data_IF_251235022661
#
_entry.id   IF_251235022661
#
_cell.length_a   1.000
_cell.length_b   1.000
_cell.length_c   1.000
_cell.angle_alpha   90.00
_cell.angle_beta   90.00
_cell.angle_gamma   90.00
#
_symmetry.space_group_name_H-M   'P 1'
#
loop_
_entity.id
_entity.type
_entity.pdbx_description
1 polymer ?
#
# COMPACT_ATOMS: atom_id res chain seq x y z
N UNK A 1 11.62 13.60 -11.90
CA UNK A 1 10.41 13.52 -12.52
C UNK A 1 9.67 12.94 -13.34
N UNK A 2 10.07 12.44 -14.83
CA UNK A 2 9.77 11.95 -15.64
C UNK A 2 9.61 10.15 -15.15
N UNK A 3 9.82 9.49 -14.50
CA UNK A 3 9.71 8.58 -13.72
C UNK A 3 8.58 8.53 -12.90
N UNK A 4 8.53 9.61 -12.03
CA UNK A 4 7.21 10.07 -11.19
C UNK A 4 5.86 10.60 -12.54
N UNK A 5 5.93 10.94 -13.21
CA UNK A 5 5.22 11.46 -14.28
C UNK A 5 4.49 10.12 -14.94
N UNK A 6 5.52 9.15 -15.13
CA UNK A 6 4.61 7.41 -16.05
C UNK A 6 4.08 7.19 -14.91
N UNK A 7 4.73 7.16 -13.42
CA UNK A 7 3.75 6.52 -12.30
C UNK A 7 2.70 7.01 -12.07
N UNK A 8 2.40 8.35 -12.52
CA UNK A 8 1.17 9.25 -12.03
C UNK A 8 0.08 8.84 -13.07
N UNK A 9 0.68 9.00 -14.16
CA UNK A 9 -0.24 8.45 -15.49
C UNK A 9 -0.88 6.62 -15.14
N UNK A 10 0.18 5.98 -14.93
CA UNK A 10 -0.40 4.40 -14.56
C UNK A 10 -1.20 4.20 -13.68
N UNK A 11 -1.22 5.43 -12.10
CA UNK A 11 -2.40 5.48 -11.81
C UNK A 11 -3.81 6.25 -12.11
N UNK A 12 -3.92 7.06 -13.08
CA UNK A 12 -4.63 8.19 -13.75
C UNK A 12 -5.47 6.64 -14.76
N UNK A 13 -4.61 6.24 -15.66
CA UNK A 13 -5.21 5.22 -16.37
C UNK A 13 -6.04 4.10 -15.55
N UNK A 14 -5.09 3.42 -14.27
CA UNK A 14 -5.96 1.97 -13.71
C UNK A 14 -7.32 2.98 -13.09
N UNK A 15 -7.22 3.81 -12.66
CA UNK A 15 -8.67 3.95 -12.41
C UNK A 15 -9.93 4.96 -13.41
N UNK A 16 -9.09 4.70 -14.72
CA UNK A 16 -10.07 5.58 -15.84
C UNK A 16 -10.12 7.02 -16.20
N UNK A 17 -9.23 7.85 -15.05
CA UNK A 17 -9.30 9.34 -14.74
C UNK A 17 -9.19 9.53 -16.25
N UNK A 18 -10.05 11.29 -16.32
CA UNK A 18 -9.37 12.04 -16.49
C UNK A 18 -8.08 13.24 -16.48
N UNK A 19 -7.26 13.27 -16.82
CA UNK A 19 -6.24 13.91 -16.43
C UNK A 19 -5.36 14.72 -17.90
N UNK A 20 -4.58 15.57 -17.80
CA UNK A 20 -3.58 15.93 -18.79
C UNK A 20 -1.82 16.19 -18.00
N UNK A 21 -1.13 16.08 -19.23
CA UNK A 21 0.04 16.40 -18.71
C UNK A 21 0.30 17.67 -17.99
N UNK A 22 -0.63 18.82 -18.36
CA UNK A 22 -0.23 19.95 -17.43
C UNK A 22 -0.64 19.96 -16.10
N UNK A 23 -1.71 19.23 -15.25
CA UNK A 23 -2.43 18.92 -14.64
C UNK A 23 -1.66 18.64 -13.78
N UNK A 24 -0.93 16.62 -13.94
CA UNK A 24 -0.11 15.78 -13.09
C UNK A 24 0.95 16.84 -13.68
N UNK A 25 1.91 17.23 -14.05
CA UNK A 25 3.06 18.36 -13.87
C UNK A 25 2.64 19.09 -13.05
N UNK A 26 1.82 20.14 -12.57
CA UNK A 26 1.36 21.25 -11.58
C UNK A 26 0.83 20.27 -10.45
N UNK A 27 0.40 19.12 -10.34
CA UNK A 27 0.73 18.55 -9.15
C UNK A 27 2.07 17.95 -8.66
N UNK A 28 2.89 17.60 -9.33
CA UNK A 28 4.20 16.91 -8.74
C UNK A 28 5.13 18.41 -8.63
N UNK A 29 5.27 19.24 -9.68
CA UNK A 29 5.85 20.14 -8.91
C UNK A 29 5.84 21.24 -7.75
N UNK A 30 4.33 20.97 -7.60
CA UNK A 30 3.77 21.42 -6.03
C UNK A 30 4.32 20.44 -5.10
N UNK A 31 3.92 19.06 -4.96
CA UNK A 31 4.63 18.12 -4.45
C UNK A 31 6.04 17.96 -3.95
N UNK A 32 6.69 18.20 -5.28
CA UNK A 32 8.32 18.69 -5.52
C UNK A 32 8.99 19.91 -4.15
N UNK A 33 7.98 20.73 -4.53
CA UNK A 33 8.09 22.46 -3.54
C UNK A 33 7.91 22.22 -2.30
N UNK A 34 6.65 21.10 -1.95
CA UNK A 34 6.13 21.16 -0.67
C UNK A 34 6.80 20.19 0.34
N UNK A 35 6.80 18.95 -0.11
CA UNK A 35 7.42 18.03 0.31
C UNK A 35 9.13 17.83 0.74
N UNK A 36 10.01 19.17 -0.12
CA UNK A 36 11.31 19.43 0.21
C UNK A 36 11.97 18.97 1.54
N UNK A 37 11.39 19.68 2.80
CA UNK A 37 11.39 19.42 4.05
C UNK A 37 11.77 18.55 4.52
N UNK A 38 10.68 17.19 4.09
CA UNK A 38 10.49 16.11 4.48
C UNK A 38 11.72 15.00 3.86
N UNK A 39 11.55 15.19 2.41
CA UNK A 39 12.53 14.55 1.82
C UNK A 39 13.92 14.62 2.22
N UNK A 40 13.94 16.02 2.53
CA UNK A 40 15.85 16.25 3.56
C UNK A 40 15.59 15.36 4.65
N UNK A 41 14.97 15.53 5.29
CA UNK A 41 15.13 15.25 6.50
C UNK A 41 14.98 13.21 5.99
N UNK A 42 14.26 12.51 5.55
CA UNK A 42 14.12 11.58 5.56
C UNK A 42 15.41 10.61 4.72
N UNK A 43 16.28 11.11 3.70
CA UNK A 43 16.90 10.90 2.84
C UNK A 43 18.42 10.26 3.83
N UNK A 44 18.12 11.58 5.36
CA UNK A 44 19.47 11.10 6.39
C UNK A 44 19.35 9.29 6.99
N UNK A 45 17.95 8.70 6.70
CA UNK A 45 18.11 7.36 7.13
C UNK A 45 18.72 6.84 6.45
N UNK A 46 19.28 5.77 7.09
CA UNK A 46 20.36 4.33 6.19
C UNK A 46 18.99 3.60 5.76
N UNK A 47 18.44 3.31 5.83
CA UNK A 47 17.52 2.66 4.70
C UNK A 47 16.42 3.39 3.95
N UNK A 48 16.82 4.31 3.34
CA UNK A 48 15.98 5.87 2.54
C UNK A 48 16.07 4.58 1.45
N UNK A 49 15.47 4.94 0.44
CA UNK A 49 15.64 4.25 -0.87
C UNK A 49 14.98 5.58 -1.86
N UNK A 50 16.19 6.16 -2.73
CA UNK A 50 15.67 7.35 -3.72
C UNK A 50 14.50 6.96 -4.46
N UNK A 51 14.88 5.71 -5.05
CA UNK A 51 13.59 6.05 -6.25
C UNK A 51 12.18 5.68 -5.95
N UNK A 52 12.11 4.47 -4.47
CA UNK A 52 10.86 4.55 -3.84
C UNK A 52 9.93 6.10 -2.89
N UNK A 53 11.35 6.56 -2.91
CA UNK A 53 10.78 7.83 -2.14
C UNK A 53 10.28 8.07 -0.48
N UNK A 54 11.35 6.92 -0.02
CA UNK A 54 10.37 6.21 0.77
C UNK A 54 11.12 5.76 2.10
N UNK A 55 11.23 5.85 3.51
CA UNK A 55 12.10 4.78 4.14
C UNK A 55 11.16 3.27 3.90
N UNK A 56 12.11 2.30 4.08
CA UNK A 56 11.78 1.29 3.73
C UNK A 56 12.12 0.03 4.86
N UNK A 57 11.70 -0.58 5.87
CA UNK A 57 12.45 -1.36 6.55
C UNK A 57 11.34 -3.02 6.79
N UNK A 58 12.21 -3.54 6.82
CA UNK A 58 11.83 -5.22 7.44
C UNK A 58 11.47 -5.18 8.43
N UNK A 59 10.34 -5.85 8.92
CA UNK A 59 9.93 -6.03 10.13
C UNK A 59 9.11 -7.57 10.23
N UNK A 60 9.43 -7.90 11.87
CA UNK A 60 8.13 -9.17 12.17
C UNK A 60 7.12 -8.58 12.99
N UNK A 61 5.71 -8.78 12.35
CA UNK A 61 4.70 -8.43 12.67
C UNK A 61 3.88 -9.95 13.17
N UNK A 62 3.70 -10.12 14.41
CA UNK A 62 3.17 -10.92 15.06
C UNK A 62 2.34 -10.56 15.76
N UNK A 63 1.68 -11.64 16.74
CA UNK A 63 0.99 -11.45 18.35
C UNK A 63 2.02 -11.36 19.44
N UNK A 64 1.93 -10.46 20.04
CA UNK A 64 2.85 -10.76 21.44
C UNK A 64 2.55 -12.32 21.59
N UNK A 65 3.38 -12.30 23.12
CA UNK A 65 2.61 -13.94 23.77
C UNK A 65 1.68 -13.38 24.48
N UNK A 66 0.42 -13.82 24.26
CA UNK A 66 -0.73 -13.22 25.04
C UNK A 66 -0.50 -13.99 26.45
N UNK A 67 -0.68 -13.72 27.99
CA UNK A 67 -0.70 -13.95 28.70
C UNK A 67 -1.65 -14.55 29.34
N UNK A 68 -2.73 -14.18 29.06
CA UNK A 68 -4.10 -14.98 29.62
C UNK A 68 -4.18 -16.01 28.80
N UNK A 69 -3.63 -16.68 27.38
CA UNK A 69 -3.97 -17.91 27.05
C UNK A 69 -2.38 -18.70 27.71
N UNK A 70 -1.17 -17.98 27.90
CA UNK A 70 0.11 -18.88 28.57
C UNK A 70 -0.69 -18.92 29.74
N UNK A 71 -0.78 -18.11 30.48
CA UNK A 71 -1.58 -18.86 32.13
C UNK A 71 -2.85 -19.65 31.91
N UNK A 72 -3.54 -19.66 30.74
CA UNK A 72 -4.72 -20.15 31.20
C UNK A 72 -4.25 -22.27 30.56
N UNK A 73 -3.07 -21.82 29.34
CA UNK A 73 -2.68 -23.09 29.31
C UNK A 73 -1.78 -23.86 29.99
N UNK A 74 -0.85 -23.00 30.97
CA UNK A 74 0.34 -23.05 31.98
C UNK A 74 -0.69 -24.17 33.57
N UNK A 75 -1.65 -23.49 33.59
CA UNK A 75 -2.94 -23.90 34.41
C UNK A 75 -3.47 -25.85 34.38
N UNK A 76 -4.04 -25.59 33.34
CA UNK A 76 -4.13 -27.05 32.10
C UNK A 76 -2.64 -27.90 32.74
N UNK A 77 -1.71 -27.62 32.59
CA UNK A 77 -0.43 -28.41 32.32
C UNK A 77 -0.18 -28.25 34.30
N UNK A 78 -0.30 -27.41 34.74
CA UNK A 78 0.11 -28.29 35.90
C UNK A 78 -1.05 -29.09 36.45
N UNK A 79 -2.42 -28.93 36.07
CA UNK A 79 -3.37 -29.72 36.17
C UNK A 79 -3.20 -31.21 36.09
N UNK A 80 -2.23 -31.84 34.82
CA UNK A 80 -1.74 -32.85 34.48
C UNK A 80 -0.91 -33.08 35.34
N UNK A 81 -0.08 -32.27 35.47
CA UNK A 81 1.14 -32.50 36.53
C UNK A 81 0.83 -33.29 37.80
N UNK A 82 -0.03 -32.31 38.28
CA UNK A 82 -0.69 -33.21 39.94
C UNK A 82 -1.20 -34.50 39.66
N UNK A 83 -1.66 -34.56 38.48
CA UNK A 83 -2.30 -35.97 38.61
C UNK A 83 -1.08 -37.18 38.44
N UNK A 84 -0.07 -36.74 37.65
CA UNK A 84 0.80 -37.53 37.41
C UNK A 84 2.01 -37.46 38.39
N UNK A 85 2.89 -36.42 38.36
CA UNK A 85 3.74 -36.27 38.72
C UNK A 85 3.75 -36.88 41.15
N UNK A 86 5.04 -37.31 41.55
CA UNK A 86 4.61 -37.94 43.29
C UNK A 86 4.17 -36.51 44.03
N UNK A 87 3.78 -36.67 45.57
CA UNK A 87 3.43 -35.23 45.60
C UNK A 87 5.02 -34.54 46.18
N UNK A 88 6.14 -35.54 46.60
CA UNK A 88 7.69 -35.16 46.99
C UNK A 88 8.16 -34.53 46.03
N UNK A 89 7.88 -34.87 44.43
CA UNK A 89 8.24 -34.58 43.53
C UNK A 89 7.87 -33.31 43.03
N UNK A 90 6.47 -32.82 43.24
CA UNK A 90 5.85 -31.54 42.66
C UNK A 90 6.21 -30.37 42.87
N UNK A 91 7.36 -29.96 44.11
CA UNK A 91 7.19 -28.61 43.98
C UNK A 91 8.23 -28.63 43.58
N UNK A 92 9.32 -28.85 43.03
CA UNK A 92 10.58 -29.12 42.15
C UNK A 92 10.11 -28.80 40.89
N UNK A 93 9.32 -29.57 40.12
CA UNK A 93 8.57 -29.76 38.82
C UNK A 93 7.77 -27.94 38.80
N UNK A 94 7.12 -27.66 40.12
CA UNK A 94 6.25 -26.40 39.76
C UNK A 94 6.87 -25.19 40.22
N UNK A 95 8.21 -25.48 40.71
CA UNK A 95 9.57 -24.04 40.88
C UNK A 95 9.92 -24.00 39.05
N UNK A 96 10.37 -24.91 38.43
CA UNK A 96 11.10 -25.52 37.93
C UNK A 96 10.09 -24.81 36.14
N UNK A 97 8.84 -24.90 36.52
CA UNK A 97 7.71 -24.98 35.04
C UNK A 97 7.59 -23.67 35.45
N UNK A 98 6.93 -22.67 36.52
CA UNK A 98 7.11 -21.25 36.34
C UNK A 98 8.10 -20.42 36.36
N UNK A 99 9.25 -20.57 36.54
CA UNK A 99 10.52 -20.12 36.23
C UNK A 99 10.97 -20.38 34.26
N UNK A 100 9.95 -21.41 33.77
CA UNK A 100 10.01 -21.74 32.68
C UNK A 100 9.01 -20.44 31.92
N UNK A 101 8.05 -20.49 32.35
CA UNK A 101 6.52 -19.28 31.44
C UNK A 101 6.52 -17.89 32.18
N UNK A 102 6.95 -17.89 33.33
CA UNK A 102 6.79 -16.93 34.00
C UNK A 102 7.57 -15.05 33.46
N UNK A 103 8.44 -15.79 32.41
CA UNK A 103 8.91 -14.27 31.78
C UNK A 103 8.07 -13.91 30.20
N UNK A 104 6.96 -15.41 29.98
CA UNK A 104 6.62 -15.10 28.89
C UNK A 104 7.28 -14.88 27.59
N UNK A 105 7.86 -15.04 27.29
CA UNK A 105 8.93 -15.43 26.44
C UNK A 105 9.18 -16.73 25.33
N UNK A 106 9.72 -16.67 24.11
CA UNK A 106 10.18 -17.55 23.66
C UNK A 106 11.16 -18.31 24.25
N UNK A 107 12.28 -17.07 24.58
CA UNK A 107 13.69 -17.63 25.32
C UNK A 107 13.53 -17.14 26.49
N UNK A 108 14.29 -17.75 27.45
CA UNK A 108 14.61 -17.41 28.75
C UNK A 108 16.21 -16.34 29.30
N UNK A 109 15.51 -15.31 29.98
CA UNK A 109 17.50 -15.08 30.62
C UNK A 109 18.35 -16.32 31.30
N UNK A 110 19.23 -16.34 31.60
CA UNK A 110 19.92 -17.52 31.93
C UNK A 110 19.69 -17.14 33.52
N UNK A 111 19.50 -16.32 34.59
CA UNK A 111 18.55 -16.72 35.70
C UNK A 111 17.74 -17.30 35.72
N UNK A 112 16.49 -17.34 34.60
CA UNK A 112 15.58 -18.46 34.54
C UNK A 112 15.84 -20.17 34.45
N UNK A 113 16.47 -19.91 33.60
CA UNK A 113 18.27 -20.92 33.57
C UNK A 113 18.21 -22.06 34.29
N UNK A 114 19.31 -20.96 35.42
CA UNK A 114 19.23 -21.84 36.50
C UNK A 114 18.38 -22.58 37.10
N UNK A 115 17.59 -21.22 37.94
CA UNK A 115 16.18 -22.43 38.39
C UNK A 115 15.96 -23.80 37.48
N UNK A 116 15.98 -23.42 36.47
CA UNK A 116 15.10 -24.61 35.82
C UNK A 116 16.25 -25.89 35.79
N UNK A 117 17.79 -25.20 35.66
CA UNK A 117 18.88 -26.49 36.17
C UNK A 117 18.51 -27.24 37.54
N UNK A 118 18.36 -26.66 38.26
CA UNK A 118 18.77 -26.47 39.77
C UNK A 118 17.01 -27.51 40.32
N UNK A 119 16.31 -26.88 39.61
CA UNK A 119 14.81 -27.77 40.16
C UNK A 119 14.55 -28.75 39.51
N UNK A 120 14.24 -28.38 37.44
CA UNK A 120 13.83 -29.19 36.85
C UNK A 120 14.91 -30.90 36.69
N UNK A 121 16.07 -30.38 37.02
CA UNK A 121 17.28 -31.29 36.58
C UNK A 121 17.54 -31.92 35.28
N UNK A 122 17.00 -30.75 34.68
CA UNK A 122 17.37 -30.48 33.02
C UNK A 122 18.32 -29.77 32.64
N UNK A 123 19.03 -30.21 31.78
CA UNK A 123 19.82 -29.42 31.12
C UNK A 123 19.33 -28.79 29.86
N UNK A 124 19.60 -27.14 29.66
CA UNK A 124 19.34 -26.06 28.88
C UNK A 124 20.20 -25.11 28.97
N UNK A 125 19.63 -24.24 27.97
CA UNK A 125 21.03 -23.40 27.38
C UNK A 125 20.30 -22.40 26.92
N UNK A 126 21.11 -20.99 27.05
CA UNK A 126 20.61 -19.51 26.19
C UNK A 126 20.38 -19.88 24.77
N UNK A 127 19.27 -18.93 24.04
CA UNK A 127 18.90 -19.03 23.04
C UNK A 127 17.97 -20.29 22.67
N UNK A 128 17.83 -21.15 23.30
CA UNK A 128 17.19 -22.48 23.18
C UNK A 128 15.22 -21.80 23.72
N UNK A 129 14.55 -22.49 23.03
CA UNK A 129 13.35 -22.20 22.83
C UNK A 129 12.69 -22.37 23.81
N UNK A 130 11.69 -21.99 24.45
CA UNK A 130 11.11 -21.84 25.83
C UNK A 130 10.60 -23.52 25.72
N UNK A 131 9.48 -23.09 24.77
CA UNK A 131 8.78 -24.45 24.74
C UNK A 131 9.50 -26.12 24.26
N UNK A 132 10.81 -25.62 24.05
CA UNK A 132 11.57 -27.08 24.14
C UNK A 132 12.15 -27.21 25.60
N UNK A 133 11.99 -26.23 26.62
CA UNK A 133 12.34 -26.28 28.00
C UNK A 133 11.48 -27.09 28.64
N UNK A 134 10.15 -26.69 28.15
CA UNK A 134 9.46 -27.73 29.21
C UNK A 134 8.78 -28.60 28.37
N UNK A 135 8.97 -28.91 27.44
CA UNK A 135 8.81 -30.11 26.46
C UNK A 135 10.40 -31.45 27.47
N UNK A 136 11.18 -31.15 27.38
CA UNK A 136 11.72 -31.57 28.30
C UNK A 136 11.68 -31.81 29.68
N UNK A 137 11.45 -30.92 30.33
CA UNK A 137 10.85 -30.37 31.66
C UNK A 137 9.57 -31.84 32.11
N UNK A 138 8.64 -31.63 31.45
CA UNK A 138 7.42 -32.61 31.51
C UNK A 138 7.80 -33.99 30.66
N UNK A 139 8.78 -34.39 30.31
CA UNK A 139 9.79 -35.57 30.12
C UNK A 139 10.36 -36.21 31.64
N UNK A 140 11.08 -34.94 31.97
CA UNK A 140 11.70 -35.55 33.26
C UNK A 140 11.11 -36.40 34.37
N UNK A 141 10.13 -35.17 34.31
CA UNK A 141 9.06 -35.57 35.39
C UNK A 141 7.63 -36.14 35.08
N UNK A 142 7.91 -37.12 33.87
CA UNK A 142 6.52 -38.29 33.21
C UNK A 142 4.92 -37.57 32.84
N UNK A 143 4.92 -36.23 33.44
CA UNK A 143 3.98 -35.46 32.61
C UNK A 143 3.60 -35.78 31.10
N UNK A 144 4.29 -36.04 30.40
CA UNK A 144 3.78 -36.88 28.82
C UNK A 144 3.44 -37.62 28.83
N UNK A 145 3.28 -38.78 30.04
CA UNK A 145 2.75 -40.06 29.78
C UNK A 145 0.93 -39.77 30.00
N UNK A 146 0.58 -38.40 30.43
CA UNK A 146 -0.62 -38.24 30.34
C UNK A 146 -1.57 -38.03 29.03
N UNK A 147 -2.71 -38.83 28.80
CA UNK A 147 -3.23 -38.76 27.67
C UNK A 147 -3.54 -36.85 26.89
N UNK A 148 -3.92 -35.97 27.79
CA UNK A 148 -4.16 -34.67 27.30
C UNK A 148 -2.83 -34.26 26.99
N UNK A 149 -1.46 -34.59 27.69
CA UNK A 149 -0.31 -34.09 27.17
C UNK A 149 0.05 -33.40 26.24
N UNK A 150 -0.43 -34.31 24.82
CA UNK A 150 -0.06 -33.43 23.45
C UNK A 150 -0.75 -32.47 23.23
N UNK A 151 -2.02 -32.24 23.72
CA UNK A 151 -3.11 -31.08 23.15
C UNK A 151 -2.20 -29.77 23.57
N UNK A 152 -2.29 -30.05 25.60
CA UNK A 152 -2.24 -28.87 26.37
C UNK A 152 -0.44 -28.04 25.87
N UNK A 153 0.25 -29.20 25.39
CA UNK A 153 1.72 -29.03 25.22
C UNK A 153 1.57 -28.00 23.81
N UNK A 154 1.00 -28.71 23.20
CA UNK A 154 0.91 -28.02 21.40
C UNK A 154 0.34 -26.65 21.83
N UNK A 155 -0.93 -26.51 22.29
CA UNK A 155 -1.33 -25.15 22.99
C UNK A 155 -0.39 -24.13 23.25
N UNK A 156 0.41 -24.58 24.45
CA UNK A 156 1.12 -23.99 24.92
C UNK A 156 2.32 -23.56 24.94
N UNK A 157 3.18 -24.29 23.55
CA UNK A 157 3.90 -23.92 22.41
C UNK A 157 3.69 -23.00 21.68
N UNK A 158 2.28 -22.99 21.03
CA UNK A 158 2.00 -22.17 20.18
C UNK A 158 1.85 -20.44 20.47
N UNK A 159 1.03 -20.67 22.08
CA UNK A 159 1.24 -19.98 22.91
C UNK A 159 2.68 -18.84 22.97
N UNK A 160 3.48 -19.68 23.44
CA UNK A 160 4.78 -19.06 23.47
C UNK A 160 5.88 -18.98 22.78
N UNK A 161 5.54 -18.98 20.94
CA UNK A 161 5.31 -19.06 19.94
C UNK A 161 4.71 -18.51 18.96
N UNK A 162 4.06 -17.62 19.16
CA UNK A 162 3.46 -17.01 18.20
C UNK A 162 4.29 -16.59 16.86
N UNK A 163 3.18 -16.92 15.65
CA UNK A 163 3.52 -16.85 14.39
C UNK A 163 4.15 -15.43 14.11
N UNK A 164 4.98 -15.01 13.61
CA UNK A 164 5.66 -14.13 13.25
C UNK A 164 5.77 -13.70 11.70
N UNK A 165 5.00 -13.30 10.89
CA UNK A 165 5.04 -12.59 9.68
C UNK A 165 6.01 -11.76 9.52
N UNK A 166 6.67 -12.06 8.61
CA UNK A 166 7.96 -10.82 7.82
C UNK A 166 7.00 -9.82 7.37
N UNK A 167 6.92 -8.50 7.60
CA UNK A 167 6.92 -7.58 6.77
C UNK A 167 7.22 -6.57 6.29
N UNK A 168 7.14 -5.64 5.03
CA UNK A 168 8.03 -4.52 4.96
C UNK A 168 7.14 -3.11 5.36
N UNK A 169 7.65 -2.72 5.98
CA UNK A 169 6.88 -1.39 6.58
C UNK A 169 7.66 -0.41 5.50
N UNK A 170 6.59 0.41 5.06
CA UNK A 170 6.76 1.64 4.03
C UNK A 170 6.59 3.04 4.44
N UNK A 171 7.44 4.16 5.04
CA UNK A 171 7.36 5.79 5.42
C UNK A 171 7.09 5.96 4.17
N UNK A 172 6.69 6.53 3.12
CA UNK A 172 6.50 7.12 1.89
C UNK A 172 6.11 8.58 1.80
N UNK A 173 7.48 9.01 0.68
CA UNK A 173 6.73 10.31 0.27
C UNK A 173 6.21 10.65 -1.08
N UNK A 174 6.07 9.33 -1.79
CA UNK A 174 5.69 8.83 -3.44
C UNK A 174 4.52 9.25 -3.74
N UNK A 175 4.38 10.54 -4.33
CA UNK A 175 3.09 10.82 -5.30
C UNK A 175 2.42 9.91 -5.00
N UNK A 176 2.16 8.78 -5.68
CA UNK A 176 1.87 7.39 -6.31
C UNK A 176 1.17 6.70 -5.29
N UNK A 177 2.27 6.70 -3.65
CA UNK A 177 1.49 6.30 -2.63
C UNK A 177 0.39 6.90 -1.62
N UNK A 178 0.17 8.26 -2.16
CA UNK A 178 -0.74 9.02 -1.67
C UNK A 178 -2.34 8.72 -2.90
N UNK A 179 -2.32 8.81 -3.70
CA UNK A 179 -2.70 8.81 -4.54
C UNK A 179 -3.93 7.17 -4.01
N UNK A 180 -2.73 5.84 -4.37
CA UNK A 180 -3.17 4.54 -4.23
C UNK A 180 -3.44 4.19 -2.76
N UNK A 181 -3.83 5.40 -1.36
CA UNK A 181 -3.62 5.74 -0.53
C UNK A 181 -5.17 4.22 0.45
N UNK A 182 -6.09 4.33 -0.46
CA UNK A 182 -6.97 3.33 -0.62
C UNK A 182 -7.30 3.20 -2.32
N UNK A 183 -6.29 1.58 -2.59
CA UNK A 183 -5.98 0.95 -3.94
C UNK A 183 -7.18 -0.15 -4.05
N UNK A 184 -7.64 0.45 -5.34
CA UNK A 184 -8.85 -0.98 -5.90
C UNK A 184 -7.73 -2.54 -6.07
N UNK A 185 -6.95 -2.55 -5.87
CA UNK A 185 -5.96 -3.94 -5.19
C UNK A 185 -5.94 -4.12 -3.79
N UNK A 186 -6.51 -3.65 -2.84
CA UNK A 186 -6.54 -3.67 -1.76
C UNK A 186 -7.63 -4.38 -1.47
N UNK A 187 -7.67 -5.83 -0.33
CA UNK A 187 -9.15 -6.47 0.07
C UNK A 187 -10.17 -5.62 0.72
N UNK A 188 -10.03 -4.00 1.13
CA UNK A 188 -10.61 -2.84 1.93
C UNK A 188 -11.03 -1.85 1.19
N UNK A 189 -11.48 -0.91 1.54
CA UNK A 189 -11.83 0.56 0.56
C UNK A 189 -11.47 1.21 2.03
N UNK A 190 -11.45 2.47 1.75
CA UNK A 190 -12.03 3.91 2.20
C UNK A 190 -12.38 4.84 1.16
N UNK A 191 -12.89 6.00 2.06
CA UNK A 191 -13.18 6.85 1.36
C UNK A 191 -12.62 8.04 0.37
N UNK A 192 -10.71 8.01 0.66
CA UNK A 192 -10.19 7.71 -0.50
C UNK A 192 -10.06 7.49 -1.74
N UNK A 193 -10.51 6.79 -1.84
CA UNK A 193 -10.56 4.75 -3.06
C UNK A 193 -10.49 5.79 -4.49
N UNK A 194 -9.78 5.93 -5.29
CA UNK A 194 -10.20 6.93 -6.37
C UNK A 194 -11.25 6.03 -7.27
N UNK A 195 -11.78 5.24 -7.16
CA UNK A 195 -12.59 4.59 -7.85
C UNK A 195 -14.09 4.88 -7.39
N UNK A 196 -14.58 5.15 -6.29
CA UNK A 196 -15.46 5.23 -5.61
C UNK A 196 -15.87 5.96 -4.30
N UNK A 197 -14.44 6.68 -3.97
CA UNK A 197 -14.59 7.39 -3.14
C UNK A 197 -15.25 8.45 -2.73
N UNK A 198 -15.30 9.10 -1.63
CA UNK A 198 -16.20 11.03 -1.70
C UNK A 198 -14.96 11.48 -1.32
N UNK A 199 -14.11 11.18 -1.26
CA UNK A 199 -12.49 12.18 -0.76
C UNK A 199 -11.36 11.94 -1.56
N UNK A 200 -11.35 11.79 -3.07
CA UNK A 200 -10.61 11.06 -3.59
C UNK A 200 -9.04 12.53 -3.43
N UNK A 201 -10.16 13.75 -3.81
CA UNK A 201 -9.16 15.37 -4.05
C UNK A 201 -8.67 15.06 -2.53
N UNK A 202 -8.80 14.85 -1.69
CA UNK A 202 -7.75 14.35 -0.27
C UNK A 202 -6.80 13.91 -0.32
N UNK A 203 -6.48 12.78 -1.29
CA UNK A 203 -4.95 12.29 -1.60
C UNK A 203 -4.02 13.01 -2.27
N UNK A 204 -4.23 13.95 -2.90
CA UNK A 204 -4.02 15.21 -3.18
C UNK A 204 -3.67 15.98 -2.41
N UNK A 205 -4.67 16.19 -1.40
CA UNK A 205 -4.46 17.42 -0.21
C UNK A 205 -2.98 17.22 0.29
N UNK A 206 -3.00 15.32 0.56
CA UNK A 206 -1.82 15.15 1.77
C UNK A 206 -0.65 15.37 0.68
N UNK A 207 -0.68 15.03 -0.32
CA UNK A 207 0.54 14.93 -1.34
C UNK A 207 1.15 16.25 -1.79
N UNK A 208 0.27 17.71 -1.54
CA UNK A 208 1.11 18.44 -2.14
C UNK A 208 1.25 19.53 -0.67
N UNK A 209 0.53 18.83 0.61
CA UNK A 209 0.99 19.56 1.91
C UNK A 209 2.59 19.13 2.00
N UNK A 210 3.51 20.10 3.09
CA UNK A 210 4.83 19.66 4.13
C UNK A 210 4.58 19.09 4.74
N UNK A 211 3.67 18.41 5.19
CA UNK A 211 3.75 17.55 6.77
C UNK A 211 3.33 16.49 6.58
N UNK A 212 2.45 16.10 5.60
CA UNK A 212 2.40 14.55 5.38
C UNK A 212 2.77 13.61 5.14
N UNK A 213 2.80 12.04 5.26
CA UNK A 213 3.58 11.00 4.91
C UNK A 213 2.48 9.89 5.52
N UNK A 214 2.77 8.87 4.49
CA UNK A 214 1.98 7.92 4.51
C UNK A 214 2.83 6.39 4.84
N UNK A 215 2.12 5.74 6.27
CA UNK A 215 2.98 4.55 6.53
C UNK A 215 1.92 3.64 5.70
N UNK A 216 2.54 2.60 5.53
CA UNK A 216 1.77 0.98 4.92
C UNK A 216 2.64 -0.16 5.02
N UNK A 217 2.17 -1.30 5.13
CA UNK A 217 3.07 -2.36 5.20
C UNK A 217 2.58 -3.24 3.58
N UNK A 218 3.59 -3.99 3.14
CA UNK A 218 3.27 -4.69 2.22
C UNK A 218 3.45 -6.01 2.64
N UNK A 219 3.77 -7.44 2.00
CA UNK A 219 4.08 -8.59 1.66
C UNK A 219 5.47 -8.45 1.58
N UNK A 220 6.23 -9.03 2.38
CA UNK A 220 7.55 -9.36 2.30
C UNK A 220 8.46 -9.35 0.58
N UNK A 221 7.53 -9.55 -0.42
CA UNK A 221 8.20 -10.19 -1.36
C UNK A 221 8.22 -8.45 -2.33
N UNK A 222 6.99 -7.74 -1.82
CA UNK A 222 7.18 -6.80 -2.64
C UNK A 222 8.78 -5.64 -2.21
N UNK A 223 9.38 -6.11 -2.94
CA UNK A 223 10.59 -5.04 -3.19
C UNK A 223 10.59 -4.02 -3.77
N UNK A 224 9.76 -3.12 -4.81
CA UNK A 224 9.78 -1.86 -5.33
C UNK A 224 8.52 -1.37 -5.94
N UNK A 225 8.43 -0.25 -6.53
CA UNK A 225 6.91 -0.06 -6.70
C UNK A 225 6.26 0.16 -5.81
N UNK A 226 5.74 0.21 -4.77
CA UNK A 226 5.02 -0.22 -3.71
C UNK A 226 3.80 0.39 -3.83
N UNK A 227 3.53 1.78 -4.29
CA UNK A 227 2.30 2.13 -5.30
C UNK A 227 1.15 1.14 -5.56
N UNK A 228 2.02 -0.01 -6.18
CA UNK A 228 1.61 -0.64 -7.06
C UNK A 228 0.90 -2.34 -6.20
N UNK A 229 1.50 -2.26 -5.22
CA UNK A 229 1.45 -3.37 -4.39
C UNK A 229 -0.27 -3.21 -3.73
N UNK A 230 -0.81 -4.33 -3.00
CA UNK A 230 -1.76 -4.12 -1.92
C UNK A 230 -1.66 -3.85 -0.84
N UNK A 231 -1.96 -2.96 0.14
CA UNK A 231 -1.13 -2.48 1.49
C UNK A 231 -2.47 -3.67 2.47
N UNK A 232 -1.26 -4.21 3.23
CA UNK A 232 -2.01 -4.82 4.67
C UNK A 232 -3.11 -3.73 5.77
N UNK A 233 -1.33 -2.80 5.63
CA UNK A 233 -2.59 -1.91 6.90
C UNK A 233 -2.11 -0.35 6.36
N UNK A 234 -2.85 0.73 6.44
CA UNK A 234 -2.11 2.33 6.12
C UNK A 234 -2.52 2.99 7.14
N UNK A 235 -1.53 4.11 7.41
CA UNK A 235 -2.06 5.14 8.59
C UNK A 235 -0.81 6.50 8.01
N UNK A 236 -2.05 7.78 8.21
CA UNK A 236 -1.34 8.94 7.69
C UNK A 236 -0.37 9.05 9.46
N UNK A 237 0.88 9.33 8.63
CA UNK A 237 1.63 10.33 9.86
C UNK A 237 1.71 11.89 9.45
N UNK A 238 2.05 13.30 10.29
CA UNK A 238 1.91 14.07 10.31
C UNK A 238 3.08 15.00 11.01
N UNK A 239 4.23 15.18 10.09
CA UNK A 239 5.28 15.67 11.52
C UNK A 239 5.49 17.22 11.23
N UNK A 240 5.78 18.15 11.63
CA UNK A 240 5.78 19.25 11.85
C UNK A 240 6.69 19.57 13.04
N UNK A 241 8.49 20.15 12.71
CA UNK A 241 9.16 20.66 14.18
C UNK A 241 9.22 19.13 15.00
N UNK A 242 9.17 19.28 16.38
CA UNK A 242 9.11 18.27 17.44
C UNK A 242 7.70 17.23 17.79
N UNK A 243 7.24 17.74 16.60
CA UNK A 243 5.50 16.79 16.68
C UNK A 243 4.88 16.15 15.81
N UNK A 244 4.84 15.17 16.09
CA UNK A 244 4.44 13.54 15.21
C UNK A 244 3.05 13.01 15.16
N UNK A 245 2.01 13.57 14.50
CA UNK A 245 0.86 13.47 14.88
C UNK A 245 0.61 12.00 14.43
N UNK A 246 -0.25 11.24 14.51
CA UNK A 246 -0.78 9.89 13.98
C UNK A 246 -1.98 9.71 13.82
N UNK A 247 -3.20 9.35 12.48
CA UNK A 247 -3.79 9.03 12.27
C UNK A 247 -4.49 7.76 12.57
N UNK A 248 -6.10 7.36 12.42
CA UNK A 248 -6.94 6.47 12.24
C UNK A 248 -6.09 4.97 11.16
N UNK A 249 -5.73 4.06 12.32
CA UNK A 249 -5.47 2.65 11.02
C UNK A 249 -6.34 2.04 10.33
N UNK A 250 -6.08 1.85 9.05
CA UNK A 250 -7.15 1.20 8.13
C UNK A 250 -6.19 -0.52 7.85
N UNK A 251 -7.00 -1.42 7.69
CA UNK A 251 -8.55 -1.61 7.74
C UNK A 251 -9.13 -1.55 8.69
N UNK A 252 -8.08 -1.92 10.32
CA UNK A 252 -8.66 -2.24 11.13
C UNK A 252 -8.43 -1.09 12.35
N UNK A 253 -8.43 -1.25 13.09
CA UNK A 253 -8.73 -0.10 14.48
C UNK A 253 -7.76 -1.15 15.36
N UNK A 254 -6.80 -2.11 15.91
CA UNK A 254 -5.78 -2.54 16.26
C UNK A 254 -5.17 -1.51 16.80
N UNK A 255 -5.11 -1.78 18.25
CA UNK A 255 -4.05 -0.80 19.57
C UNK A 255 -2.73 -1.09 19.22
N UNK A 256 -2.69 -2.47 18.99
CA UNK A 256 -1.29 -3.02 19.18
C UNK A 256 -0.54 -2.81 17.83
N UNK A 257 -1.22 -2.72 16.57
CA UNK A 257 -0.63 -2.12 15.25
C UNK A 257 -0.58 -1.14 15.15
N UNK A 258 -1.34 0.05 15.74
CA UNK A 258 -1.16 1.54 16.17
C UNK A 258 0.07 1.56 16.84
N UNK A 259 -0.06 0.64 17.93
CA UNK A 259 1.09 1.32 18.85
C UNK A 259 2.61 1.06 18.01
N UNK A 260 2.75 -0.59 17.51
CA UNK A 260 3.73 -0.46 16.61
C UNK A 260 4.11 0.40 15.45
N UNK A 261 3.69 0.90 14.48
CA UNK A 261 3.42 1.83 13.74
C UNK A 261 3.72 2.79 13.84
N UNK A 262 3.13 3.09 14.98
CA UNK A 262 3.85 4.59 15.94
C UNK A 262 5.77 4.54 16.16
N UNK A 263 6.10 3.62 16.89
CA UNK A 263 7.16 3.16 17.04
C UNK A 263 8.07 3.16 16.06
N UNK A 264 7.90 2.47 15.08
CA UNK A 264 8.34 2.67 13.83
C UNK A 264 9.02 3.78 13.60
N UNK A 265 7.93 4.72 13.28
CA UNK A 265 8.21 6.11 12.48
C UNK A 265 8.46 6.87 13.62
N UNK A 266 8.32 7.23 14.77
CA UNK A 266 8.87 7.52 16.11
C UNK A 266 10.64 7.22 16.00
N UNK A 267 10.91 6.46 15.77
CA UNK A 267 12.67 5.95 15.23
C UNK A 267 13.29 6.22 14.38
N UNK A 268 12.35 5.97 12.98
CA UNK A 268 12.57 6.30 11.69
C UNK A 268 13.12 7.92 11.84
N UNK A 269 12.23 8.84 12.17
CA UNK A 269 12.49 10.62 12.39
C UNK A 269 13.35 10.87 13.31
N UNK A 270 13.77 10.22 14.86
CA UNK A 270 14.54 10.53 15.40
C UNK A 270 16.13 9.69 14.67
N UNK A 271 16.03 8.88 14.62
CA UNK A 271 17.13 8.81 13.76
C UNK A 271 17.91 9.50 12.34
N UNK A 272 16.67 10.59 11.62
CA UNK A 272 16.86 11.31 10.66
C UNK A 272 16.98 12.48 11.65
N UNK A 273 16.69 12.85 12.80
CA UNK A 273 16.91 14.27 13.60
C UNK A 273 18.12 13.67 14.27
N UNK A 274 18.53 13.15 14.01
CA UNK A 274 20.05 12.80 15.00
C UNK A 274 19.85 12.71 16.31
N UNK A 275 18.83 12.36 16.88
CA UNK A 275 18.48 12.79 18.62
C UNK A 275 17.65 11.61 18.83
N UNK A 276 17.77 11.56 20.61
CA UNK A 276 17.49 10.12 21.29
C UNK A 276 15.76 10.27 21.26
N UNK A 277 15.63 8.68 20.81
CA UNK A 277 13.95 7.78 20.53
C UNK A 277 13.44 8.79 21.61
N UNK A 278 12.83 9.57 22.21
CA UNK A 278 12.20 9.62 23.89
C UNK A 278 11.03 10.90 23.26
N UNK A 279 9.73 10.69 23.24
CA UNK A 279 8.52 10.92 22.74
C UNK A 279 7.44 10.65 24.35
N UNK A 280 6.83 12.02 24.20
CA UNK A 280 5.79 12.06 25.16
C UNK A 280 5.11 12.10 24.25
N UNK A 281 3.41 11.19 24.74
CA UNK A 281 2.06 11.02 23.79
C UNK A 281 0.84 11.28 24.91
N UNK A 282 0.33 12.39 23.60
CA UNK A 282 -1.14 12.82 24.40
C UNK A 282 -1.84 12.55 23.28
N UNK A 283 -3.04 11.86 24.34
CA UNK A 283 -4.28 11.48 23.99
C UNK A 283 -5.46 11.97 24.45
N UNK A 284 -5.07 13.18 25.01
CA UNK A 284 -6.59 13.74 25.39
C UNK A 284 -6.97 14.54 24.18
N UNK A 285 -8.20 14.15 23.90
CA UNK A 285 -8.98 14.81 23.19
C UNK A 285 -8.73 16.56 23.26
N UNK A 286 -9.53 17.09 23.71
CA UNK A 286 -9.57 18.77 24.48
C UNK A 286 -7.75 19.37 23.74
N UNK A 287 -6.97 18.66 24.50
CA UNK A 287 -5.51 18.71 23.96
C UNK A 287 -5.00 18.72 23.24
N UNK A 288 -5.69 17.89 21.95
CA UNK A 288 -5.32 17.65 21.00
C UNK A 288 -5.98 18.32 19.54
N UNK A 289 -6.88 18.73 19.83
CA UNK A 289 -8.24 19.85 19.01
C UNK A 289 -7.12 21.40 18.53
N UNK A 290 -6.39 21.23 20.03
CA UNK A 290 -5.53 22.33 19.66
C UNK A 290 -4.00 22.64 18.94
N UNK A 291 -3.78 21.06 18.74
CA UNK A 291 -2.49 20.46 18.00
C UNK A 291 -2.23 20.76 16.44
N UNK A 292 -3.81 20.54 15.72
CA UNK A 292 -3.42 20.12 14.66
C UNK A 292 -4.89 20.81 13.75
N UNK A 293 -4.98 21.25 13.18
CA UNK A 293 -5.72 21.49 12.11
C UNK A 293 -6.05 21.32 10.65
N UNK A 294 -7.11 21.32 9.80
CA UNK A 294 -7.16 21.04 8.42
C UNK A 294 -7.01 22.27 7.52
N UNK A 295 -5.58 22.48 6.81
CA UNK A 295 -5.39 23.53 5.86
C UNK A 295 -6.71 23.86 5.07
N UNK A 296 -6.69 25.53 5.09
CA UNK A 296 -7.61 26.03 3.87
C UNK A 296 -7.88 25.56 2.73
N UNK A 297 -9.35 25.17 2.33
CA UNK A 297 -9.79 24.38 0.65
C UNK A 297 -9.06 23.14 0.87
N UNK A 298 -8.58 22.42 2.21
CA UNK A 298 -8.33 21.28 1.69
C UNK A 298 -9.11 20.41 1.62
N UNK A 299 -9.24 19.01 1.01
CA UNK A 299 -10.42 17.95 0.90
C UNK A 299 -10.05 16.56 1.64
N UNK A 300 -9.16 16.31 2.26
CA UNK A 300 -9.16 14.86 2.68
C UNK A 300 -10.25 14.65 3.87
N UNK A 301 -10.69 13.97 4.41
CA UNK A 301 -11.25 13.12 5.08
C UNK A 301 -10.73 13.27 6.62
N UNK A 302 -10.55 14.50 7.92
CA UNK A 302 -10.24 14.19 8.84
C UNK A 302 -9.97 13.50 10.08
N UNK A 303 -10.15 11.92 9.55
CA UNK A 303 -10.29 11.10 10.54
C UNK A 303 -9.29 11.46 11.87
N UNK A 304 -8.29 11.83 11.60
CA UNK A 304 -7.47 12.06 12.58
C UNK A 304 -7.75 13.41 14.01
N UNK A 305 -8.84 14.28 13.50
CA UNK A 305 -9.49 14.59 14.81
C UNK A 305 -10.09 14.30 15.78
N UNK A 306 -10.41 12.80 15.18
CA UNK A 306 -11.94 11.56 16.18
C UNK A 306 -10.54 10.74 16.55
N UNK A 307 -9.38 10.22 16.06
CA UNK A 307 -8.92 8.99 15.91
C UNK A 307 -7.40 9.35 16.44
N UNK A 308 -6.91 10.59 15.82
CA UNK A 308 -5.50 10.64 16.25
C UNK A 308 -5.07 10.87 17.86
N UNK A 309 -3.61 10.51 17.59
CA UNK A 309 -2.63 10.95 18.60
C UNK A 309 -1.35 11.87 18.18
N UNK A 310 -0.66 12.34 19.45
CA UNK A 310 0.33 13.27 19.42
C UNK A 310 1.13 12.74 20.23
N UNK A 311 2.62 12.81 19.51
CA UNK A 311 3.95 12.46 20.16
C UNK A 311 4.95 13.49 20.31
N UNK A 312 5.08 14.23 21.10
CA UNK A 312 5.88 15.37 21.10
C UNK A 312 7.34 14.72 21.64
N UNK A 313 8.69 15.34 20.96
CA UNK A 313 9.85 15.03 21.46
C UNK A 313 10.16 15.37 22.95
N UNK A 314 10.49 14.62 23.85
CA UNK A 314 10.40 14.52 25.34
C UNK A 314 11.67 16.60 25.51
N UNK A 315 11.23 17.18 25.82
CA UNK A 315 11.67 18.10 26.58
C UNK A 315 11.64 19.43 25.75
N UNK A 316 10.80 19.64 24.83
CA UNK A 316 9.87 20.57 23.43
C UNK A 316 8.65 20.95 23.31
N UNK A 317 8.43 21.95 23.47
CA UNK A 317 7.17 23.13 23.46
C UNK A 317 6.74 23.05 22.04
N UNK A 318 4.95 22.79 22.31
CA UNK A 318 4.44 22.88 21.06
C UNK A 318 4.63 24.58 20.61
N UNK A 319 5.00 25.24 19.89
CA UNK A 319 4.71 26.27 19.40
C UNK A 319 3.58 26.75 18.21
N UNK A 320 2.87 25.96 17.22
CA UNK A 320 2.26 26.34 16.25
C UNK A 320 1.31 24.55 16.00
N UNK A 321 -0.06 24.68 15.81
CA UNK A 321 -0.50 23.72 15.28
C UNK A 321 -0.03 22.86 14.04
N UNK A 322 -0.47 21.99 13.98
CA UNK A 322 0.17 21.26 12.48
C UNK A 322 -0.92 21.55 11.52
N UNK A 323 -0.38 21.97 10.48
CA UNK A 323 -1.80 22.55 9.48
C UNK A 323 -1.41 21.22 8.29
N UNK A 324 -2.50 20.28 8.09
CA UNK A 324 -3.04 19.07 7.56
C UNK A 324 -3.36 19.49 6.52
N UNK A 325 -2.95 18.81 4.99
CA UNK A 325 -3.34 18.84 3.36
C UNK A 325 -3.14 20.36 3.20
N UNK A 326 -2.79 20.41 2.05
CA UNK A 326 -2.92 21.65 0.91
C UNK A 326 -4.37 21.29 -0.19
N UNK A 327 -4.66 22.77 -0.22
CA UNK A 327 -5.81 22.97 -1.27
C UNK A 327 -5.22 22.12 -2.63
N UNK A 328 -6.06 21.40 -2.93
CA UNK A 328 -5.88 19.88 -3.80
C UNK A 328 -6.03 20.92 -5.46
N UNK A 329 -4.78 20.17 -6.26
CA UNK A 329 -4.60 20.81 -7.52
C UNK A 329 -5.39 19.99 -9.16
N UNK A 330 -5.98 20.67 -9.79
CA UNK A 330 -6.70 19.46 -10.85
C UNK A 330 -5.47 18.80 -11.65
N UNK A 331 -5.96 17.59 -11.95
CA UNK A 331 -5.19 16.70 -12.39
C UNK A 331 -5.15 16.59 -14.30
N UNK A 332 -6.16 17.87 -14.61
CA UNK A 332 -5.92 17.85 -15.73
C UNK A 332 -5.93 19.71 -15.99
N UNK A 333 -6.61 20.20 -15.67
CA UNK A 333 -6.35 21.95 -16.04
C UNK A 333 -5.19 22.77 -15.22
N UNK A 334 -4.90 22.13 -13.81
CA UNK A 334 -3.68 22.40 -12.75
C UNK A 334 -4.20 23.46 -11.93
N UNK A 335 -5.58 23.76 -12.26
CA UNK A 335 -6.23 25.00 -11.30
C UNK A 335 -6.57 24.49 -9.74
N UNK A 336 -6.24 25.13 -8.97
CA UNK A 336 -6.26 24.49 -7.68
C UNK A 336 -8.08 25.32 -7.00
N UNK A 337 -9.02 25.47 -8.38
CA UNK A 337 -9.87 26.45 -7.89
C UNK A 337 -11.19 25.04 -8.17
N UNK A 338 -12.31 25.20 -7.23
CA UNK A 338 -13.51 24.26 -7.74
C UNK A 338 -12.95 22.68 -7.55
N UNK A 339 -12.23 22.21 -7.26
CA UNK A 339 -12.43 20.53 -6.36
C UNK A 339 -13.18 20.67 -5.45
N UNK A 340 -14.23 20.16 -5.43
CA UNK A 340 -14.96 19.19 -3.89
C UNK A 340 -14.51 17.49 -3.95
N UNK A 341 -14.55 17.24 -4.63
CA UNK A 341 -14.74 15.54 -4.44
C UNK A 341 -13.50 14.95 -4.99
N UNK A 342 -13.14 14.93 -6.33
CA UNK A 342 -12.97 14.19 -7.28
C UNK A 342 -11.34 14.97 -7.85
N UNK A 343 -10.26 14.40 -8.47
CA UNK A 343 -9.41 14.54 -9.00
C UNK A 343 -9.46 15.75 -10.13
N UNK A 344 -10.67 16.48 -10.05
CA UNK A 344 -10.35 17.06 -11.46
C UNK A 344 -12.03 18.30 -11.64
N UNK A 345 -11.90 19.09 -11.35
CA UNK A 345 -12.58 20.74 -11.77
C UNK A 345 -13.40 20.27 -13.28
N UNK A 346 -14.51 21.03 -13.47
CA UNK A 346 -15.37 21.27 -14.56
C UNK A 346 -14.51 21.66 -16.03
N UNK A 347 -13.38 21.83 -15.78
CA UNK A 347 -12.66 21.55 -17.11
C UNK A 347 -13.00 20.18 -18.25
N UNK A 348 -12.48 20.80 -19.57
CA UNK A 348 -12.62 20.02 -20.90
C UNK A 348 -12.08 18.25 -19.57
N UNK A 349 -12.57 17.61 -20.20
CA UNK A 349 -12.18 16.00 -20.16
C UNK A 349 -10.63 15.74 -21.01
N UNK A 350 -9.95 15.60 -20.84
CA UNK A 350 -8.66 15.29 -21.41
C UNK A 350 -8.32 13.90 -20.96
N UNK A 351 -7.34 13.16 -21.17
CA UNK A 351 -6.57 12.23 -21.32
C UNK A 351 -5.46 12.29 -21.77
N UNK A 352 -4.13 11.62 -21.41
CA UNK A 352 -3.08 11.29 -21.67
C UNK A 352 -2.73 9.79 -23.22
N UNK A 353 -2.78 10.08 -24.10
CA UNK A 353 -2.34 8.91 -25.40
C UNK A 353 -0.84 8.28 -24.45
N UNK A 354 -1.01 6.82 -24.51
CA UNK A 354 -0.12 5.91 -24.08
C UNK A 354 0.68 5.85 -24.96
N UNK A 355 0.86 5.66 -26.03
CA UNK A 355 1.70 5.32 -27.25
C UNK A 355 2.08 6.73 -27.84
N UNK A 356 1.38 7.64 -27.91
CA UNK A 356 2.39 8.97 -28.72
C UNK A 356 2.47 10.47 -27.20
N UNK A 357 2.21 9.97 -26.09
CA UNK A 357 2.10 10.61 -24.99
C UNK A 357 1.59 12.36 -24.59
N UNK A 358 0.20 12.47 -26.33
CA UNK A 358 -0.08 13.57 -26.19
C UNK A 358 -1.63 13.88 -25.59
N UNK A 359 -1.76 14.95 -24.76
CA UNK A 359 -2.91 15.22 -23.99
C UNK A 359 -3.89 15.35 -25.07
N UNK A 360 -4.92 15.08 -25.52
CA UNK A 360 -6.40 15.30 -26.33
C UNK A 360 -7.52 15.12 -25.70
N UNK A 361 -8.39 15.56 -26.25
CA UNK A 361 -10.06 15.27 -25.41
C UNK A 361 -10.32 14.12 -25.49
N UNK A 362 -11.21 13.60 -24.05
CA UNK A 362 -10.91 12.04 -23.80
C UNK A 362 -12.12 11.24 -25.12
N UNK A 363 -13.10 11.93 -25.03
CA UNK A 363 -14.17 11.69 -26.39
C UNK A 363 -13.14 11.14 -27.87
N UNK A 364 -12.07 11.75 -28.03
CA UNK A 364 -11.00 11.52 -28.94
C UNK A 364 -10.28 10.35 -29.00
N UNK A 365 -10.64 9.39 -27.66
CA UNK A 365 -9.97 8.14 -27.73
C UNK A 365 -10.59 6.73 -27.27
N UNK A 366 -9.74 5.88 -27.04
CA UNK A 366 -10.55 4.64 -26.87
C UNK A 366 -9.42 4.01 -25.70
N UNK A 367 -10.21 3.61 -25.16
CA UNK A 367 -9.72 2.85 -23.19
C UNK A 367 -9.58 1.04 -23.76
N UNK A 368 -8.48 0.74 -23.68
CA UNK A 368 -7.95 -0.57 -24.03
C UNK A 368 -6.70 -1.29 -23.15
N UNK A 369 -6.36 -2.37 -22.58
CA UNK A 369 -5.46 -3.09 -22.06
C UNK A 369 -5.03 -1.74 -20.63
N UNK A 370 -5.83 -1.10 -20.04
CA UNK A 370 -5.57 -0.43 -19.27
C UNK A 370 -4.98 1.24 -19.81
N UNK A 371 -5.17 1.38 -20.28
CA UNK A 371 -4.47 2.93 -20.84
C UNK A 371 -5.76 3.20 -21.73
N UNK A 372 -5.34 5.01 -21.96
CA UNK A 372 -6.19 5.67 -23.19
C UNK A 372 -5.10 5.43 -24.29
N UNK A 373 -5.70 5.43 -25.72
CA UNK A 373 -4.68 5.44 -27.17
C UNK A 373 -5.81 6.34 -27.33
N UNK A 374 -5.43 7.55 -28.43
CA UNK A 374 -5.73 8.15 -29.40
C UNK A 374 -6.46 7.80 -30.48
N UNK A 375 -7.18 8.07 -31.03
CA UNK A 375 -7.93 7.74 -32.63
C UNK A 375 -6.84 7.46 -33.47
N UNK A 376 -5.88 8.66 -33.50
CA UNK A 376 -4.36 8.56 -34.43
C UNK A 376 -3.25 7.80 -34.16
N UNK A 377 -3.59 6.73 -32.67
CA UNK A 377 -2.82 5.82 -32.71
C UNK A 377 -3.16 4.43 -32.61
N UNK A 378 -4.60 4.79 -32.27
CA UNK A 378 -4.72 3.07 -32.24
C UNK A 378 -5.97 3.10 -32.98
N UNK A 379 -6.43 1.95 -34.03
CA UNK A 379 -7.37 2.13 -35.33
C UNK A 379 -8.31 0.89 -34.56
N UNK A 380 -9.31 1.13 -35.41
CA UNK A 380 -10.43 -0.31 -35.06
C UNK A 380 -10.98 -0.31 -36.70
N UNK A 381 -10.61 -1.82 -37.29
CA UNK A 381 -11.20 -2.01 -38.57
C UNK A 381 -12.49 -1.79 -38.58
N UNK A 382 -13.16 -0.92 -39.84
CA UNK A 382 -14.35 -1.14 -39.98
C UNK A 382 -15.03 -2.07 -40.17
N UNK A 383 -14.24 -3.63 -40.54
CA UNK A 383 -14.85 -4.57 -41.22
C UNK A 383 -14.52 -5.79 -39.94
N UNK A 384 -13.38 -6.05 -39.89
CA UNK A 384 -13.33 -7.38 -38.85
C UNK A 384 -13.53 -6.69 -37.33
N UNK A 385 -13.32 -5.80 -37.15
CA UNK A 385 -13.24 -4.87 -36.01
C UNK A 385 -12.32 -4.93 -35.16
N UNK A 386 -10.65 -5.68 -35.28
CA UNK A 386 -9.41 -5.67 -35.09
C UNK A 386 -9.06 -4.15 -34.96
N UNK A 387 -8.28 -4.17 -33.56
CA UNK A 387 -7.43 -3.44 -33.29
C UNK A 387 -6.16 -3.08 -33.85
N UNK A 388 -5.93 -1.49 -34.78
CA UNK A 388 -4.81 -1.69 -35.19
C UNK A 388 -4.11 -0.66 -34.72
N UNK A 389 -2.63 -1.10 -34.49
CA UNK A 389 -1.61 0.14 -33.99
C UNK A 389 -0.81 1.21 -35.34
N UNK A 390 -1.19 0.40 -36.37
CA UNK A 390 -0.27 0.48 -37.64
C UNK A 390 -1.33 1.12 -38.58
N UNK A 391 -0.46 1.43 -40.08
CA UNK A 391 -1.65 2.14 -41.72
C UNK A 391 -2.82 1.22 -41.74
N UNK A 392 -3.96 2.52 -41.70
CA UNK A 392 -5.37 1.53 -41.85
C UNK A 392 -5.03 1.94 -43.50
N UNK A 393 -5.78 1.31 -44.26
CA UNK A 393 -6.10 1.44 -46.10
C UNK A 393 -7.44 1.81 -46.28
N UNK A 394 -7.78 3.00 -46.86
CA UNK A 394 -8.98 3.45 -47.31
C UNK A 394 -9.69 2.34 -47.80
N UNK A 395 -11.47 1.96 -48.05
CA UNK A 395 -12.25 1.39 -48.59
C UNK A 395 -13.43 2.32 -48.49
N UNK A 396 -14.44 1.75 -49.41
CA UNK A 396 -16.17 1.71 -49.86
C UNK A 396 -16.58 0.89 -48.68
N UNK A 397 -17.92 1.62 -48.10
CA UNK A 397 -18.53 0.80 -47.14
C UNK A 397 -20.00 0.63 -48.87
N UNK A 398 -21.06 -0.85 -48.27
CA UNK A 398 -21.96 -0.89 -49.12
C UNK A 398 -22.72 0.18 -49.48
N UNK A 399 -22.71 1.72 -49.02
CA UNK A 399 -23.31 2.59 -49.28
C UNK A 399 -22.66 3.51 -49.86
N UNK A 400 -21.69 3.36 -50.00
CA UNK A 400 -20.60 4.02 -50.87
C UNK A 400 -19.73 5.39 -49.72
N UNK A 401 -19.60 5.14 -48.69
CA UNK A 401 -19.21 6.00 -47.51
C UNK A 401 -17.74 5.30 -47.57
N UNK A 402 -16.47 6.68 -47.70
CA UNK A 402 -15.19 6.08 -46.95
C UNK A 402 -15.06 5.28 -45.76
N UNK A 403 -14.15 4.53 -45.65
CA UNK A 403 -13.98 3.97 -44.70
C UNK A 403 -12.34 3.49 -44.24
N UNK A 404 -12.09 3.36 -43.09
CA UNK A 404 -10.67 2.77 -43.04
C UNK A 404 -11.02 1.25 -42.56
N UNK A 405 -9.78 0.40 -43.21
CA UNK A 405 -9.76 -0.78 -43.05
C UNK A 405 -8.10 -1.68 -42.61
N UNK A 406 -8.14 -2.35 -41.90
CA UNK A 406 -6.81 -3.40 -41.86
C UNK A 406 -6.57 -3.77 -42.79
N UNK A 407 -5.00 -4.11 -43.06
CA UNK A 407 -4.30 -4.95 -44.11
C UNK A 407 -4.81 -5.93 -44.69
N UNK A 408 -4.96 -6.76 -43.72
CA UNK A 408 -5.41 -8.35 -44.14
C UNK A 408 -7.07 -7.91 -45.06
N UNK A 409 -7.91 -7.02 -44.25
CA UNK A 409 -9.03 -7.14 -44.58
C UNK A 409 -9.28 -6.40 -46.24
N UNK A 410 -8.12 -5.61 -46.30
CA UNK A 410 -8.14 -4.60 -47.25
C UNK A 410 -7.01 -5.63 -48.89
N UNK A 411 -6.13 -6.42 -48.20
CA UNK A 411 -6.23 -7.49 -49.07
C UNK A 411 -7.18 -8.20 -49.76
N UNK A 412 -7.79 -8.48 -48.86
CA UNK A 412 -9.30 -9.96 -48.65
C UNK A 412 -9.95 -9.05 -49.95
N UNK A 413 -10.36 -7.43 -49.76
CA UNK A 413 -11.17 -6.72 -50.74
C UNK A 413 -10.76 -6.63 -51.93
N UNK A 414 -9.42 -6.97 -52.27
CA UNK A 414 -8.42 -6.71 -53.44
C UNK A 414 -8.75 -8.25 -54.24
N UNK A 415 -9.05 -9.58 -53.71
CA UNK A 415 -8.87 -10.88 -54.37
C UNK A 415 -9.91 -10.25 -55.58
N UNK A 416 -11.06 -9.88 -56.22
CA UNK A 416 -11.86 -9.74 -56.77
C UNK A 416 -11.45 -9.11 -58.32
N UNK A 417 -10.45 -8.20 -57.77
CA UNK A 417 -9.88 -7.33 -58.46
C UNK A 417 -8.81 -8.29 -59.70
N UNK A 418 -8.58 -9.23 -59.18
CA UNK A 418 -7.37 -10.50 -59.89
C UNK A 418 -7.66 -11.07 -61.15
N UNK A 419 -9.28 -11.59 -60.85
CA UNK A 419 -10.45 -11.40 -62.29
C UNK A 419 -11.06 -10.24 -62.90
N UNK A 420 -10.37 -9.24 -62.46
CA UNK A 420 -11.45 -8.10 -63.03
C UNK A 420 -10.45 -7.58 -64.70
N UNK A 421 -11.09 -7.93 -65.57
CA UNK A 421 -10.83 -7.35 -67.18
C UNK A 421 -10.15 -5.72 -67.10
N UNK A 422 -10.56 -4.98 -66.22
CA UNK A 422 -10.17 -3.89 -66.57
C UNK A 422 -9.44 -3.19 -65.24
N UNK A 423 -8.23 -4.06 -64.42
CA UNK A 423 -7.47 -4.01 -63.60
C UNK A 423 -6.35 -3.15 -63.53
N UNK A 424 -6.07 -3.32 -65.24
CA UNK A 424 -4.62 -2.61 -65.80
C UNK A 424 -4.78 -1.06 -65.73
N UNK A 425 -6.21 -0.96 -66.64
CA UNK A 425 -6.81 0.55 -66.38
C UNK A 425 -7.07 1.35 -64.94
N UNK A 426 -7.52 1.01 -64.35
CA UNK A 426 -7.64 0.78 -63.11
C UNK A 426 -6.06 1.48 -62.50
N UNK A 427 -5.32 0.48 -62.86
CA UNK A 427 -3.59 0.81 -62.03
C UNK A 427 -3.45 2.29 -63.14
N UNK A 428 -3.26 2.02 -64.08
CA UNK A 428 -2.68 3.41 -64.68
C UNK A 428 -3.77 4.83 -64.10
N UNK A 429 -4.39 4.81 -64.50
CA UNK A 429 -5.34 6.32 -63.92
C UNK A 429 -5.23 6.52 -62.09
N UNK A 430 -4.39 5.46 -61.52
CA UNK A 430 -4.28 5.03 -60.39
C UNK A 430 -5.47 5.20 -59.34
N UNK A 431 -6.35 4.68 -59.74
CA UNK A 431 -7.57 4.40 -59.30
C UNK A 431 -7.22 3.08 -58.35
N UNK A 432 -6.82 3.40 -57.29
CA UNK A 432 -7.05 2.38 -56.45
C UNK A 432 -8.04 1.72 -55.07
N UNK A 433 -9.57 2.63 -55.62
CA UNK A 433 -10.74 2.32 -54.78
C UNK A 433 -11.62 1.48 -55.94
N UNK A 434 -11.89 0.37 -55.27
CA UNK A 434 -13.33 0.37 -56.67
C UNK A 434 -14.51 0.16 -55.82
N UNK A 435 -15.67 0.96 -56.04
CA UNK A 435 -16.90 0.48 -55.26
C UNK A 435 -17.58 -0.86 -55.54
N UNK A 436 -17.06 -1.69 -56.45
CA UNK A 436 -17.46 -3.01 -56.96
C UNK A 436 -16.69 -3.97 -55.46
N UNK A 437 -15.42 -3.52 -54.72
CA UNK A 437 -15.21 -4.44 -53.72
C UNK A 437 -15.90 -4.09 -53.14
N UNK A 438 -17.19 -3.21 -52.51
CA UNK A 438 -17.14 -2.64 -51.51
C UNK A 438 -17.48 -3.67 -50.01
N UNK A 439 -16.77 -3.38 -49.24
CA UNK A 439 -16.58 -4.46 -47.98
C UNK A 439 -17.60 -4.43 -47.19
N UNK A 440 -18.14 -5.93 -47.22
CA UNK A 440 -18.69 -6.31 -45.84
C UNK A 440 -18.97 -6.17 -44.77
N UNK A 441 -19.13 -5.34 -43.44
CA UNK A 441 -18.72 -5.99 -42.18
C UNK A 441 -19.33 -7.01 -41.92
N UNK A 442 -18.15 -7.79 -41.30
CA UNK A 442 -18.62 -9.13 -40.71
C UNK A 442 -19.55 -8.63 -39.13
N UNK A 443 -20.51 -9.02 -39.04
CA UNK A 443 -21.49 -8.91 -37.84
C UNK A 443 -20.89 -9.67 -36.70
#
# INVERSE_FOLDING_TARGET
>A
MEQLKNAFYEVMYKYEKSFSEHGVMANLRAWETAKAPLLTLLRKHPAWQEEAKAVVIEFSEGRGIERDVVDEVSFAMLQIADEVIPEDERPAFLTAFRAAVGEYSSTLPEEALEIIRNSGKIKCASGQKTSRIIGRLCRQFHVDAHSQYNKVFAQLSDALNPLQLQKTAVLSLHPCDFLEMSSKSNTWTSCHNLSSGSYQAGALSYMTDDVSMIFFTVDKEVKDHFYRAPRRTRQMFFLKDCMLYQSRLYPDDSDEITKQNRGIVQKIITTCMEVPNRWVLKTKRDELSECCESGEGSRQYPDYHYQGNLSVLKGTEIQNPIVIGAKPICVCCGSHNRLSHGLKCNCEDQVVCQDCGRTVPRNQTRYMENAFHCNACLHICAVCGSVIHDTMYPAFDRRGNAVEICFDCYHASLEPCAACSVQGVCRIIGNSLCARTAIRHTA
#
